data_IF_016385415348
#
_entry.id   IF_016385415348
#
_cell.length_a   1.000
_cell.length_b   1.000
_cell.length_c   1.000
_cell.angle_alpha   90.00
_cell.angle_beta   90.00
_cell.angle_gamma   90.00
#
_symmetry.space_group_name_H-M   'P 1'
#
loop_
_entity.id
_entity.type
_entity.pdbx_description
1 polymer ?
#
# COMPACT_ATOMS: atom_id res chain seq x y z
N UNK A 1 30.08 4.65 -8.32
CA UNK A 1 29.00 4.59 -6.87
C UNK A 1 27.71 4.87 -8.09
N UNK A 2 26.43 4.48 -8.15
CA UNK A 2 25.76 4.12 -8.49
C UNK A 2 24.91 5.13 -8.04
N UNK A 3 24.23 6.37 -8.61
CA UNK A 3 23.86 7.62 -8.24
C UNK A 3 22.82 7.35 -7.35
N UNK A 4 22.61 8.08 -6.00
CA UNK A 4 21.12 8.04 -5.09
C UNK A 4 20.34 8.83 -5.95
N UNK A 5 19.55 8.40 -6.34
CA UNK A 5 18.15 9.21 -6.87
C UNK A 5 17.58 10.07 -5.96
N UNK A 6 18.20 11.40 -5.80
CA UNK A 6 17.30 12.20 -4.88
C UNK A 6 16.15 12.36 -5.46
N UNK A 7 14.65 11.98 -5.25
CA UNK A 7 13.37 12.48 -5.72
C UNK A 7 12.86 12.60 -4.39
N UNK A 8 12.90 13.37 -3.91
CA UNK A 8 11.62 13.73 -2.52
C UNK A 8 10.34 13.08 -3.11
N UNK A 9 10.26 13.41 -4.67
CA UNK A 9 8.80 13.01 -4.98
C UNK A 9 8.82 11.49 -5.13
N UNK A 10 7.93 11.20 -4.40
CA UNK A 10 6.97 9.75 -5.32
C UNK A 10 6.62 9.38 -6.09
N UNK A 11 6.86 8.91 -7.21
CA UNK A 11 6.64 9.03 -8.87
C UNK A 11 6.23 7.19 -9.27
N UNK A 12 4.95 6.96 -9.22
CA UNK A 12 4.60 5.75 -10.10
C UNK A 12 5.44 5.06 -10.94
N UNK A 13 6.23 4.12 -10.85
CA UNK A 13 6.83 3.60 -12.06
C UNK A 13 6.50 3.11 -13.27
N UNK A 14 7.00 3.48 -14.24
CA UNK A 14 6.47 2.58 -15.54
C UNK A 14 7.92 2.09 -16.55
N UNK A 15 7.69 1.62 -17.69
CA UNK A 15 8.33 1.53 -18.71
C UNK A 15 9.71 2.41 -18.75
N UNK A 16 9.46 3.66 -19.12
CA UNK A 16 10.36 4.80 -19.22
C UNK A 16 11.34 4.44 -17.63
N UNK A 17 10.93 4.53 -16.55
CA UNK A 17 11.62 4.75 -15.49
C UNK A 17 12.74 3.66 -15.31
N UNK A 18 12.20 2.29 -16.35
CA UNK A 18 13.44 1.06 -16.78
C UNK A 18 14.43 0.95 -17.64
N UNK A 19 13.84 1.96 -18.41
CA UNK A 19 14.74 2.11 -19.78
C UNK A 19 16.29 2.51 -19.65
N UNK A 20 16.66 3.53 -18.93
CA UNK A 20 17.74 3.74 -18.71
C UNK A 20 18.89 2.14 -18.01
N UNK A 21 18.28 1.96 -17.62
CA UNK A 21 19.02 0.53 -16.51
C UNK A 21 18.95 -0.62 -17.68
N UNK A 22 18.15 -1.03 -18.78
CA UNK A 22 17.63 -2.12 -19.25
C UNK A 22 18.82 -1.95 -20.55
N UNK A 23 19.27 -2.87 -20.25
CA UNK A 23 20.72 -3.63 -21.62
C UNK A 23 20.30 -4.74 -22.10
N UNK A 24 21.22 -5.28 -22.98
CA UNK A 24 20.88 -6.75 -24.03
C UNK A 24 21.03 -7.47 -22.60
N UNK A 25 21.97 -7.85 -21.91
CA UNK A 25 21.81 -8.58 -20.55
C UNK A 25 21.21 -9.28 -19.52
N UNK A 26 20.25 -8.00 -19.56
CA UNK A 26 19.02 -8.03 -18.78
C UNK A 26 17.98 -9.22 -19.64
N UNK A 27 17.48 -10.00 -17.94
CA UNK A 27 16.93 -11.02 -18.63
C UNK A 27 15.67 -11.13 -17.70
N UNK A 28 15.68 -10.11 -16.46
CA UNK A 28 14.80 -9.70 -15.78
C UNK A 28 14.06 -8.44 -15.06
N UNK A 29 13.14 -8.20 -14.70
CA UNK A 29 13.15 -6.91 -13.84
C UNK A 29 11.85 -7.99 -13.16
N UNK A 30 12.56 -6.78 -11.50
CA UNK A 30 11.88 -7.35 -10.81
C UNK A 30 11.57 -6.30 -9.61
N UNK A 31 9.92 -6.10 -9.49
CA UNK A 31 9.38 -5.01 -8.79
C UNK A 31 7.92 -5.02 -8.01
N UNK A 32 7.86 -4.83 -7.29
CA UNK A 32 6.31 -4.71 -6.32
C UNK A 32 5.67 -3.56 -6.81
N UNK A 33 4.16 -4.46 -7.24
CA UNK A 33 3.10 -3.46 -7.54
C UNK A 33 2.91 -2.18 -7.21
N UNK A 34 2.74 -2.69 -5.44
CA UNK A 34 2.39 -1.57 -4.86
C UNK A 34 3.95 -1.41 -3.82
N UNK A 35 4.50 -0.21 -3.80
CA UNK A 35 5.32 -0.29 -2.43
C UNK A 35 5.20 -0.11 -2.07
N UNK A 36 5.75 -1.10 -0.50
CA UNK A 36 5.84 -1.36 0.78
C UNK A 36 5.90 0.24 1.46
N UNK A 37 6.78 1.20 0.83
CA UNK A 37 7.38 1.90 1.54
C UNK A 37 6.67 3.42 1.22
N UNK A 38 6.02 3.81 0.19
CA UNK A 38 5.51 4.54 -0.02
C UNK A 38 3.79 4.65 -0.71
N UNK A 39 3.36 3.18 -0.79
CA UNK A 39 2.03 2.88 -1.03
C UNK A 39 1.77 3.42 -2.47
N UNK A 40 2.65 3.85 -3.14
CA UNK A 40 2.88 3.60 -4.83
C UNK A 40 2.69 2.59 -4.94
N UNK A 41 1.52 2.39 -6.07
CA UNK A 41 1.34 1.92 -7.16
C UNK A 41 1.99 2.07 -8.74
N UNK A 42 3.06 0.81 -9.06
CA UNK A 42 3.52 0.71 -10.32
C UNK A 42 2.99 0.70 -11.41
N UNK A 43 3.08 1.37 -12.23
CA UNK A 43 2.70 0.66 -13.64
C UNK A 43 2.83 -0.64 -14.29
N UNK A 44 2.26 -1.95 -13.97
CA UNK A 44 2.70 -2.87 -13.83
C UNK A 44 2.94 -3.54 -15.71
N UNK A 45 1.39 -2.86 -15.27
CA UNK A 45 1.27 -3.06 -17.20
C UNK A 45 1.64 -2.78 -18.44
N UNK A 46 2.20 -1.38 -18.63
CA UNK A 46 3.22 -0.96 -19.02
C UNK A 46 4.51 -1.58 -19.34
N UNK A 47 4.88 -1.42 -18.46
CA UNK A 47 6.25 -2.35 -17.88
C UNK A 47 6.06 -3.52 -18.92
N UNK A 48 5.22 -4.59 -18.24
CA UNK A 48 5.09 -5.54 -19.00
C UNK A 48 4.57 -5.49 -20.23
N UNK A 49 4.36 -4.49 -21.06
CA UNK A 49 4.02 -4.68 -22.38
C UNK A 49 5.30 -4.07 -23.34
N UNK A 50 6.09 -3.22 -22.83
CA UNK A 50 7.67 -2.81 -23.25
C UNK A 50 8.21 -4.03 -23.47
N UNK A 51 8.77 -4.53 -21.51
CA UNK A 51 9.46 -5.34 -21.70
C UNK A 51 9.39 -6.62 -22.11
N UNK A 52 8.17 -7.55 -21.70
CA UNK A 52 7.73 -8.72 -22.41
C UNK A 52 7.99 -9.13 -24.06
N UNK A 53 7.83 -8.07 -24.97
CA UNK A 53 8.32 -8.09 -26.25
C UNK A 53 9.53 -7.97 -26.79
N UNK A 54 10.52 -7.73 -25.53
CA UNK A 54 11.90 -7.56 -25.68
C UNK A 54 12.68 -8.79 -25.35
N UNK A 55 11.84 -10.03 -24.64
CA UNK A 55 12.05 -11.31 -24.04
C UNK A 55 12.51 -11.25 -22.96
N UNK A 56 12.37 -10.32 -22.00
CA UNK A 56 12.71 -9.75 -20.83
C UNK A 56 11.79 -10.36 -19.66
N UNK A 57 11.87 -10.93 -18.50
CA UNK A 57 11.01 -11.64 -17.51
C UNK A 57 10.59 -10.33 -16.75
N UNK A 58 8.97 -10.15 -16.54
CA UNK A 58 8.59 -9.09 -15.47
C UNK A 58 8.63 -10.20 -14.07
N UNK A 59 8.96 -9.94 -13.02
CA UNK A 59 8.55 -10.39 -11.54
C UNK A 59 8.07 -9.58 -10.92
N UNK A 60 6.65 -9.44 -10.20
CA UNK A 60 5.86 -8.84 -9.63
C UNK A 60 5.68 -9.23 -7.97
N UNK A 61 5.96 -8.42 -7.38
CA UNK A 61 5.78 -8.69 -6.14
C UNK A 61 3.89 -8.20 -5.77
N UNK A 62 3.25 -8.85 -5.40
CA UNK A 62 2.07 -8.00 -5.33
C UNK A 62 1.45 -8.20 -4.03
N UNK A 63 2.72 -8.73 -2.70
CA UNK A 63 2.02 -8.61 -1.53
C UNK A 63 1.43 -7.62 -1.02
N UNK A 64 1.42 -6.52 -1.24
CA UNK A 64 0.22 -5.78 -1.26
C UNK A 64 -0.76 -4.95 -2.01
N UNK A 65 -1.14 -5.79 -2.90
CA UNK A 65 -2.15 -5.51 -3.85
C UNK A 65 -3.51 -6.89 -3.95
N UNK A 66 -3.04 -7.57 -3.76
CA UNK A 66 -3.80 -9.10 -3.80
C UNK A 66 -4.34 -9.41 -2.23
N UNK A 67 -5.64 -9.18 -1.92
CA UNK A 67 -6.81 -9.45 -1.04
C UNK A 67 -6.93 -7.91 -0.46
N UNK A 68 -7.44 -7.10 -1.37
CA UNK A 68 -7.56 -5.89 -0.95
C UNK A 68 -8.12 -5.37 -2.27
N UNK A 69 -7.73 -5.21 -3.60
CA UNK A 69 -8.40 -4.51 -4.89
C UNK A 69 -8.68 -6.22 -5.78
N UNK A 70 -9.67 -5.86 -6.71
CA UNK A 70 -9.35 -6.72 -7.61
C UNK A 70 -8.01 -6.67 -8.61
N UNK A 71 -7.84 -7.72 -9.22
CA UNK A 71 -6.49 -8.08 -9.71
C UNK A 71 -6.55 -8.91 -11.14
N UNK A 72 -7.06 -8.04 -11.77
CA UNK A 72 -6.98 -8.72 -13.31
C UNK A 72 -5.54 -9.42 -14.04
N UNK A 73 -4.89 -10.58 -13.27
CA UNK A 73 -3.78 -10.84 -13.89
C UNK A 73 -4.10 -11.66 -15.12
N UNK A 74 -4.65 -11.81 -16.03
CA UNK A 74 -4.39 -11.90 -17.44
C UNK A 74 -4.41 -10.66 -18.10
N UNK A 75 -5.11 -9.65 -17.71
CA UNK A 75 -4.81 -7.59 -18.08
C UNK A 75 -3.39 -7.52 -18.12
N UNK A 76 -3.06 -8.02 -16.98
CA UNK A 76 -1.95 -7.51 -16.35
C UNK A 76 -0.48 -8.40 -17.37
N UNK A 77 -0.48 -9.20 -18.20
CA UNK A 77 0.43 -10.09 -19.49
C UNK A 77 1.53 -10.66 -18.37
N UNK A 78 1.70 -11.14 -17.33
CA UNK A 78 2.56 -11.83 -16.68
C UNK A 78 2.70 -12.78 -16.68
N UNK A 79 3.74 -13.65 -17.08
CA UNK A 79 4.31 -14.99 -17.75
C UNK A 79 4.33 -15.59 -16.59
N UNK A 80 4.97 -15.33 -15.12
CA UNK A 80 4.97 -16.30 -13.86
C UNK A 80 4.63 -15.59 -12.71
N UNK A 81 3.72 -16.27 -11.50
CA UNK A 81 3.14 -16.05 -10.67
C UNK A 81 4.03 -15.95 -9.50
N UNK A 82 4.04 -15.15 -8.31
CA UNK A 82 4.63 -15.87 -7.28
C UNK A 82 3.44 -14.73 -6.43
N UNK A 83 2.66 -15.30 -6.29
CA UNK A 83 1.56 -14.69 -5.17
C UNK A 83 1.62 -15.05 -3.52
N UNK A 84 2.44 -13.62 -3.29
CA UNK A 84 2.82 -14.18 -1.52
C UNK A 84 1.78 -13.27 -0.93
N UNK A 85 0.68 -14.21 -0.35
CA UNK A 85 -0.68 -13.94 0.65
C UNK A 85 -0.20 -14.41 2.23
N UNK A 86 0.56 -12.58 2.61
CA UNK A 86 0.69 -13.22 3.95
C UNK A 86 0.47 -11.96 5.10
N UNK A 87 -0.37 -11.01 4.48
CA UNK A 87 -0.47 -9.46 4.99
C UNK A 87 -1.86 -9.29 5.40
N UNK A 88 -2.67 -9.70 5.12
CA UNK A 88 -4.73 -9.63 5.50
C UNK A 88 -4.97 -11.40 5.44
N UNK A 89 -4.11 -12.40 4.40
CA UNK A 89 -4.70 -13.91 5.25
C UNK A 89 -4.12 -14.14 6.36
N UNK A 90 -5.29 -14.12 7.29
CA UNK A 90 -4.78 -14.48 9.06
C UNK A 90 -4.23 -15.88 8.65
N UNK A 91 -4.50 -16.38 7.83
CA UNK A 91 -3.29 -18.19 8.02
C UNK A 91 -2.09 -17.86 7.75
N UNK A 92 -1.39 -18.52 8.06
CA UNK A 92 0.01 -18.77 8.36
C UNK A 92 0.13 -19.81 7.08
N UNK A 93 1.45 -18.92 5.91
CA UNK A 93 1.88 -19.86 5.13
C UNK A 93 2.10 -21.26 5.23
N UNK A 94 1.30 -21.95 4.40
CA UNK A 94 1.19 -23.25 3.73
C UNK A 94 0.44 -24.15 4.91
N UNK A 95 -0.74 -23.52 5.14
CA UNK A 95 -1.78 -23.93 6.07
C UNK A 95 -3.28 -24.60 5.12
N UNK A 96 -3.50 -25.79 5.39
CA UNK A 96 -5.08 -25.60 4.73
C UNK A 96 -6.22 -24.92 5.03
N UNK A 97 -5.55 -23.53 6.52
CA UNK A 97 -6.75 -22.42 6.14
C UNK A 97 -6.56 -21.71 5.21
N UNK A 98 -5.41 -21.88 4.67
CA UNK A 98 -5.11 -20.67 3.30
C UNK A 98 -6.15 -20.92 2.25
N UNK A 99 -6.51 -22.11 1.76
CA UNK A 99 -7.27 -22.43 0.88
C UNK A 99 -8.62 -22.08 1.52
N UNK A 100 -9.55 -22.04 2.73
CA UNK A 100 -10.86 -22.06 3.31
C UNK A 100 -10.64 -20.05 2.73
N UNK A 101 -8.99 -19.48 3.69
CA UNK A 101 -9.19 -18.16 3.94
C UNK A 101 -9.58 -17.53 2.08
N UNK A 102 -8.99 -18.19 1.61
CA UNK A 102 -9.18 -17.92 -0.07
C UNK A 102 -10.33 -17.88 -0.31
N UNK A 103 -11.04 -19.16 -0.40
CA UNK A 103 -12.90 -19.41 -0.52
C UNK A 103 -13.51 -18.59 0.16
N UNK A 104 -13.22 -18.01 1.22
CA UNK A 104 -14.07 -16.79 2.15
C UNK A 104 -13.68 -15.42 1.77
N UNK A 105 -12.15 -15.07 1.21
CA UNK A 105 -12.28 -13.80 0.37
C UNK A 105 -13.01 -13.68 -0.61
N UNK A 106 -12.94 -14.71 -1.83
CA UNK A 106 -13.34 -14.72 -3.11
C UNK A 106 -15.28 -15.08 -3.64
N UNK A 107 -15.59 -16.14 -1.93
CA UNK A 107 -16.87 -16.32 -2.13
C UNK A 107 -17.86 -15.63 -0.94
N UNK A 108 -17.40 -15.10 -0.34
CA UNK A 108 -18.33 -14.69 1.09
C UNK A 108 -18.15 -12.78 1.25
N UNK A 109 -17.05 -12.87 0.91
CA UNK A 109 -16.73 -11.37 0.97
C UNK A 109 -16.78 -10.63 -0.32
N UNK A 110 -15.89 -11.09 -1.20
CA UNK A 110 -16.17 -10.95 -2.68
C UNK A 110 -14.72 -9.16 -2.54
N UNK A 111 -14.28 -9.12 -3.81
CA UNK A 111 -13.18 -8.94 -3.92
C UNK A 111 -13.54 -7.01 -4.23
N UNK A 112 -14.55 -6.76 -4.88
CA UNK A 112 -15.29 -5.69 -5.40
C UNK A 112 -16.02 -5.14 -3.43
N UNK A 113 -16.39 -5.63 -2.58
CA UNK A 113 -16.96 -5.29 -1.41
C UNK A 113 -15.34 -4.88 -0.56
N UNK A 114 -14.72 -5.54 -0.75
CA UNK A 114 -13.53 -5.30 0.53
C UNK A 114 -12.99 -4.05 -0.63
N UNK A 115 -12.99 -4.08 -2.03
CA UNK A 115 -12.12 -2.51 -2.27
C UNK A 115 -13.26 -1.16 -1.93
N UNK A 116 -14.33 -1.65 -1.96
CA UNK A 116 -15.30 -0.59 -1.61
C UNK A 116 -15.33 0.01 -0.28
N UNK A 117 -15.37 -1.34 0.84
CA UNK A 117 -14.91 -0.72 2.45
C UNK A 117 -13.47 0.02 2.63
N UNK A 118 -12.25 -0.49 1.54
CA UNK A 118 -11.21 0.52 1.97
C UNK A 118 -11.35 1.25 1.17
N UNK A 119 -11.87 2.06 0.34
CA UNK A 119 -12.16 3.45 -0.01
C UNK A 119 -12.86 4.26 0.49
N UNK A 120 -14.07 3.98 1.50
CA UNK A 120 -14.61 4.13 2.22
C UNK A 120 -13.83 4.77 3.79
N UNK A 121 -12.82 3.35 3.97
CA UNK A 121 -12.35 4.09 5.23
C UNK A 121 -11.12 4.97 4.94
N UNK A 122 -10.38 5.01 3.67
CA UNK A 122 -9.65 5.35 2.78
C UNK A 122 -10.36 7.07 3.05
N UNK A 123 -11.24 7.15 2.55
CA UNK A 123 -12.04 8.94 3.11
C UNK A 123 -12.26 9.48 3.73
N UNK A 124 -12.33 8.67 4.51
CA UNK A 124 -12.66 9.15 6.26
C UNK A 124 -11.32 9.57 6.91
N UNK A 125 -10.47 8.74 6.84
CA UNK A 125 -9.15 9.15 7.44
C UNK A 125 -8.35 10.46 6.60
N UNK A 126 -8.63 10.63 5.50
CA UNK A 126 -8.42 11.64 4.38
C UNK A 126 -8.68 12.62 4.78
N UNK A 127 -9.80 12.75 4.79
CA UNK A 127 -11.35 13.58 5.46
C UNK A 127 -10.53 14.21 6.83
N UNK A 128 -10.62 13.50 7.86
CA UNK A 128 -10.04 13.36 9.41
C UNK A 128 -8.57 14.32 8.95
N UNK A 129 -7.68 13.57 8.43
CA UNK A 129 -6.40 14.38 8.36
C UNK A 129 -6.28 15.84 7.96
N UNK A 130 -7.40 16.14 7.13
CA UNK A 130 -7.68 17.12 5.69
C UNK A 130 -8.60 18.47 7.05
N UNK A 131 -9.07 17.84 7.89
CA UNK A 131 -9.82 19.02 8.86
C UNK A 131 -8.54 18.75 10.09
N UNK A 132 -7.37 17.77 10.57
CA UNK A 132 -6.38 18.11 11.44
C UNK A 132 -5.44 19.15 10.65
N UNK A 133 -5.29 19.25 9.63
CA UNK A 133 -4.25 19.94 9.08
C UNK A 133 -3.02 18.81 8.80
N UNK A 134 -3.17 17.80 8.81
CA UNK A 134 -1.92 16.25 9.06
C UNK A 134 -1.92 16.06 7.58
N UNK A 135 -0.56 16.25 6.91
CA UNK A 135 -0.60 15.91 6.01
C UNK A 135 -0.74 14.07 5.86
N UNK A 136 -1.03 13.28 4.33
CA UNK A 136 -0.53 12.20 4.09
C UNK A 136 0.67 12.37 3.10
N UNK A 137 1.59 11.62 3.22
CA UNK A 137 2.72 11.28 2.34
C UNK A 137 1.77 10.16 1.07
N UNK A 138 2.45 10.79 0.20
CA UNK A 138 2.14 9.74 -1.22
C UNK A 138 1.21 10.73 -2.30
N UNK A 139 0.60 10.34 -3.57
CA UNK A 139 -0.07 11.02 -4.63
C UNK A 139 -1.24 10.86 -4.24
N UNK A 140 -1.90 12.28 -4.06
CA UNK A 140 -3.32 12.30 -3.72
C UNK A 140 -4.93 11.44 -4.69
N UNK A 141 -4.21 11.04 -5.87
CA UNK A 141 -5.34 9.93 -6.42
C UNK A 141 -4.86 8.75 -6.47
N UNK A 142 -6.62 7.64 -5.93
CA UNK A 142 -6.40 6.48 -5.97
C UNK A 142 -6.25 5.94 -7.14
N UNK A 143 -6.13 6.27 -8.16
CA UNK A 143 -5.42 5.25 -8.91
C UNK A 143 -3.93 5.11 -8.98
N UNK A 144 -3.06 6.22 -8.34
CA UNK A 144 -1.98 5.67 -7.64
C UNK A 144 -0.98 5.31 -6.73
N UNK A 145 -1.91 5.18 -5.35
CA UNK A 145 -2.26 4.78 -4.41
C UNK A 145 -2.93 3.71 -3.60
N UNK A 146 -1.92 2.46 -3.36
CA UNK A 146 -2.68 1.89 -2.39
C UNK A 146 -3.65 1.79 -1.22
N UNK A 147 -5.47 1.74 -1.29
CA UNK A 147 -6.52 2.03 -0.61
C UNK A 147 -5.93 1.63 0.65
N UNK A 148 -5.55 0.62 1.12
CA UNK A 148 -5.10 -0.24 2.67
C UNK A 148 -4.46 0.80 3.18
N UNK A 149 -3.24 1.95 2.96
CA UNK A 149 -2.09 2.20 3.29
C UNK A 149 -1.87 3.33 3.50
N UNK A 150 -1.50 3.90 4.42
CA UNK A 150 -1.50 5.43 4.64
C UNK A 150 -0.60 5.88 5.72
N UNK A 151 0.40 6.99 5.05
CA UNK A 151 1.54 7.43 5.46
C UNK A 151 1.05 8.99 6.15
N UNK A 152 1.34 8.86 7.37
CA UNK A 152 0.49 10.28 8.26
C UNK A 152 1.89 10.86 8.51
N UNK A 153 2.19 12.17 8.20
CA UNK A 153 3.57 12.65 7.88
C UNK A 153 3.91 13.48 9.92
N UNK A 154 3.78 12.35 10.27
CA UNK A 154 4.18 13.04 11.86
C UNK A 154 5.22 12.15 12.17
N UNK A 155 6.20 12.75 12.72
CA UNK A 155 7.51 12.28 12.72
C UNK A 155 8.15 11.75 14.19
N UNK A 156 7.51 12.44 15.39
CA UNK A 156 7.69 12.45 17.05
C UNK A 156 7.36 11.24 17.69
N UNK A 157 7.93 11.05 18.85
CA UNK A 157 8.02 9.59 19.36
C UNK A 157 6.61 9.78 19.91
N UNK A 158 6.35 11.17 20.66
CA UNK A 158 4.98 11.29 21.17
C UNK A 158 3.75 11.02 20.65
N UNK A 159 3.62 10.92 19.08
CA UNK A 159 2.75 10.43 18.45
C UNK A 159 2.50 8.63 18.81
N UNK A 160 3.37 8.14 19.01
CA UNK A 160 3.40 6.48 18.86
C UNK A 160 2.98 6.12 20.29
N UNK A 161 3.68 7.24 21.25
CA UNK A 161 3.06 6.84 22.42
C UNK A 161 2.13 7.31 23.08
N UNK A 162 1.23 8.05 22.40
CA UNK A 162 -0.19 8.39 22.59
C UNK A 162 -0.94 7.73 21.66
N UNK A 163 -1.06 6.92 20.29
CA UNK A 163 -1.67 6.24 20.18
C UNK A 163 -1.64 4.83 20.73
N UNK A 164 -0.82 4.44 21.55
CA UNK A 164 -0.53 3.33 22.19
C UNK A 164 -1.58 3.52 23.59
N UNK A 165 -1.72 4.66 23.87
CA UNK A 165 -1.98 4.58 25.26
C UNK A 165 -3.70 4.47 24.86
N UNK A 166 -3.65 5.32 23.74
CA UNK A 166 -5.56 4.87 23.38
C UNK A 166 -5.48 3.31 22.36
N UNK A 167 -4.86 2.21 22.41
CA UNK A 167 -4.78 1.27 22.05
C UNK A 167 -5.08 0.92 20.63
N UNK A 168 -4.63 2.07 19.82
CA UNK A 168 -4.19 2.27 18.28
C UNK A 168 -2.67 1.68 17.86
N UNK A 169 -2.72 0.72 16.83
CA UNK A 169 -1.57 0.05 16.84
C UNK A 169 -1.33 0.61 14.92
N UNK A 170 -0.50 1.24 14.95
CA UNK A 170 0.28 1.64 14.21
C UNK A 170 1.88 1.34 13.93
N UNK A 171 2.51 1.77 12.55
CA UNK A 171 3.70 1.29 12.55
C UNK A 171 4.96 2.59 12.72
N UNK A 172 5.85 2.67 13.04
CA UNK A 172 6.41 3.92 13.13
C UNK A 172 6.90 3.41 11.77
N UNK A 173 7.46 5.30 10.78
CA UNK A 173 8.02 4.91 9.74
C UNK A 173 8.67 5.81 9.04
N UNK A 174 9.94 5.75 8.27
CA UNK A 174 10.57 6.59 8.13
C UNK A 174 10.34 8.25 7.35
N UNK A 175 9.01 7.95 7.05
CA UNK A 175 8.00 8.68 6.22
C UNK A 175 6.74 9.55 7.24
N UNK A 176 7.19 9.22 8.57
CA UNK A 176 5.91 9.30 9.92
C UNK A 176 5.15 8.14 10.25
N UNK A 177 4.35 8.17 10.73
CA UNK A 177 3.21 7.15 11.15
C UNK A 177 2.39 6.56 9.68
N UNK A 178 3.00 4.53 9.78
CA UNK A 178 2.26 4.05 8.58
C UNK A 178 0.99 3.56 9.91
N UNK A 179 -0.74 3.84 8.85
CA UNK A 179 -1.70 3.54 9.17
C UNK A 179 -1.81 2.63 7.81
N UNK A 180 -2.78 0.98 8.58
CA UNK A 180 -2.98 -0.26 7.60
C UNK A 180 -4.34 -0.39 7.79
N UNK A 181 -5.42 -0.25 7.26
CA UNK A 181 -6.46 -0.88 7.03
C UNK A 181 -6.47 -2.61 6.73
N UNK A 182 -6.92 -3.45 7.35
CA UNK A 182 -6.71 -4.88 7.33
C UNK A 182 -9.00 -4.71 6.88
N UNK A 183 -8.91 -5.78 6.27
CA UNK A 183 -10.63 -6.14 6.68
C UNK A 183 -11.24 -6.35 7.72
N UNK A 184 -10.53 -6.39 8.89
CA UNK A 184 -11.03 -6.39 10.20
C UNK A 184 -11.42 -4.94 10.87
N UNK A 185 -10.95 -3.81 9.89
CA UNK A 185 -10.99 -2.32 10.62
C UNK A 185 -12.90 -2.02 9.98
N UNK A 186 -13.17 -1.38 10.94
CA UNK A 186 -14.46 -0.93 10.74
C UNK A 186 -14.68 0.99 10.35
N UNK A 187 -15.25 1.52 9.78
CA UNK A 187 -15.60 2.91 10.43
C UNK A 187 -15.62 3.77 11.55
N UNK A 188 -15.80 3.20 12.69
CA UNK A 188 -15.37 3.06 14.32
C UNK A 188 -14.19 3.82 14.08
N UNK A 189 -13.21 2.79 13.97
CA UNK A 189 -11.55 2.67 14.28
C UNK A 189 -11.19 4.12 13.28
N UNK A 190 -11.61 3.93 12.34
CA UNK A 190 -11.26 4.79 11.40
C UNK A 190 -11.31 6.49 12.07
N UNK A 191 -12.38 6.56 12.97
CA UNK A 191 -13.07 8.03 13.49
C UNK A 191 -12.72 7.76 14.31
N UNK A 192 -12.19 6.86 15.48
CA UNK A 192 -11.62 6.89 16.53
C UNK A 192 -10.18 7.16 16.60
N UNK A 193 -9.29 6.96 15.57
CA UNK A 193 -7.59 7.40 15.15
C UNK A 193 -7.93 9.06 15.15
N UNK A 194 -9.22 9.64 14.42
CA UNK A 194 -9.15 11.11 14.31
C UNK A 194 -9.48 11.86 15.60
N UNK A 195 -10.14 10.92 16.18
CA UNK A 195 -10.60 11.51 17.31
C UNK A 195 -9.84 11.86 18.66
N UNK A 196 -8.59 10.53 18.54
CA UNK A 196 -7.26 10.67 19.17
C UNK A 196 -6.03 11.06 19.01
N UNK A 197 -6.00 11.67 17.65
CA UNK A 197 -5.28 12.30 17.14
C UNK A 197 -5.15 14.06 17.30
N UNK A 198 -6.30 13.95 17.62
CA UNK A 198 -6.94 15.86 18.40
C UNK A 198 -6.60 16.23 19.26
N UNK A 199 -6.03 15.39 20.79
CA UNK A 199 -5.80 15.63 22.14
C UNK A 199 -4.56 16.06 21.80
N UNK A 200 -3.81 15.27 21.00
CA UNK A 200 -2.13 15.24 20.56
C UNK A 200 -2.04 16.67 19.83
N UNK A 201 -2.87 17.42 19.09
CA UNK A 201 -2.36 18.50 18.45
C UNK A 201 -2.86 19.59 19.59
N UNK A 202 -3.39 19.49 20.34
CA UNK A 202 -4.19 20.19 21.00
C UNK A 202 -2.89 20.58 22.50
N UNK A 203 -2.54 19.43 22.88
CA UNK A 203 -1.07 19.83 23.54
C UNK A 203 0.23 20.50 22.98
N UNK A 204 -0.03 20.25 21.94
CA UNK A 204 1.02 21.27 20.49
C UNK A 204 2.09 20.13 20.05
N UNK A 205 1.41 19.19 19.62
CA UNK A 205 2.31 17.93 19.09
C UNK A 205 2.85 17.93 17.80
N UNK A 206 3.61 18.74 17.50
CA UNK A 206 4.20 18.54 15.69
C UNK A 206 3.42 17.92 15.02
N UNK A 207 3.73 18.76 13.76
CA UNK A 207 3.08 18.23 12.72
C UNK A 207 3.90 18.12 11.37
N UNK A 208 5.33 18.48 11.68
CA UNK A 208 6.24 18.07 10.92
C UNK A 208 7.85 18.54 11.92
#
# INVERSE_FOLDING_TARGET
MPRRFETRKVVAADAETFAPLVDDRTRAIGLSSVMFHSRQKNDVKDICEVYRAKGIHVLVDMTQHVGFVTVNVTNLNVRRRRLVFTKDLIAPLASPLYMTWLEFYLDVMGAENVEEHLVSLGDALRNACKALGIKIVGPDSCEYHALHLYILDLHEAKWMEDLKTHNIYVTPYRLGIRVSFGHCVNMGDAETLATVLQPGIDAGFPLK
#
